data_IF_489086203758
#
_entry.id   IF_489086203758
#
_cell.length_a   1.000
_cell.length_b   1.000
_cell.length_c   1.000
_cell.angle_alpha   90.00
_cell.angle_beta   90.00
_cell.angle_gamma   90.00
#
_symmetry.space_group_name_H-M   'P 1'
#
loop_
_entity.id
_entity.type
_entity.pdbx_description
1 polymer ?
#
# COMPACT_ATOMS: atom_id res chain seq x y z
N UNK A 1 -20.54 -10.99 -6.39
CA UNK A 1 -20.11 -11.36 -7.91
C UNK A 1 -18.89 -11.12 -8.47
N UNK A 2 -18.36 -11.62 -9.19
CA UNK A 2 -17.17 -11.63 -9.76
C UNK A 2 -17.15 -10.29 -10.40
N UNK A 3 -16.54 -8.86 -10.57
CA UNK A 3 -16.32 -7.82 -11.35
C UNK A 3 -15.07 -7.52 -11.64
N UNK A 4 -14.79 -6.99 -12.61
CA UNK A 4 -13.38 -6.21 -12.61
C UNK A 4 -13.00 -4.54 -12.56
N UNK A 5 -12.45 -5.12 -11.44
CA UNK A 5 -11.56 -3.46 -10.72
C UNK A 5 -10.71 -3.25 -11.23
N UNK A 6 -10.42 -2.01 -11.69
CA UNK A 6 -9.56 -0.85 -12.37
C UNK A 6 -8.99 -0.02 -12.13
N UNK A 7 -7.46 -0.25 -11.71
CA UNK A 7 -7.06 0.96 -10.67
C UNK A 7 -6.39 2.00 -11.90
N UNK A 8 -6.86 3.17 -11.17
CA UNK A 8 -6.32 4.61 -12.35
C UNK A 8 -5.12 5.68 -11.78
N UNK A 9 -4.46 6.13 -12.34
CA UNK A 9 -3.48 7.02 -12.36
C UNK A 9 -3.87 8.45 -13.41
N UNK A 10 -3.88 9.64 -12.71
CA UNK A 10 -4.01 10.79 -12.95
C UNK A 10 -2.60 11.64 -12.63
N UNK A 11 -1.81 12.37 -13.58
CA UNK A 11 -0.79 13.24 -13.49
C UNK A 11 -0.94 14.69 -12.19
N UNK A 12 -0.54 14.50 -11.42
CA UNK A 12 -0.61 15.68 -10.42
C UNK A 12 0.03 16.62 -10.98
N UNK A 13 -0.61 17.61 -11.74
CA UNK A 13 -0.17 19.17 -12.45
C UNK A 13 0.82 19.89 -11.82
N UNK A 14 0.98 19.98 -10.20
CA UNK A 14 1.49 21.21 -10.00
C UNK A 14 2.71 20.38 -9.44
N UNK A 15 2.92 19.02 -9.03
CA UNK A 15 3.73 18.23 -8.38
C UNK A 15 4.82 17.72 -9.93
N UNK A 16 4.25 17.21 -10.68
CA UNK A 16 4.58 17.04 -12.35
C UNK A 16 4.76 15.61 -11.82
N UNK A 17 5.50 15.33 -10.69
CA UNK A 17 6.56 13.66 -10.39
C UNK A 17 5.73 12.83 -9.31
N UNK A 18 4.32 13.40 -9.81
CA UNK A 18 3.57 12.18 -8.77
C UNK A 18 1.71 12.06 -9.47
N UNK A 19 1.69 10.84 -9.21
CA UNK A 19 0.06 10.53 -9.87
C UNK A 19 -1.03 10.17 -8.91
N UNK A 20 -2.04 11.00 -8.58
CA UNK A 20 -3.17 10.41 -8.23
C UNK A 20 -3.80 9.64 -8.52
N UNK A 21 -4.56 8.30 -7.57
CA UNK A 21 -4.67 7.49 -8.08
C UNK A 21 -6.17 6.74 -7.38
N UNK A 22 -7.11 6.38 -8.20
CA UNK A 22 -8.01 6.28 -7.68
C UNK A 22 -8.43 4.53 -8.49
N UNK A 23 -9.89 4.20 -8.15
CA UNK A 23 -10.17 2.64 -8.10
C UNK A 23 -11.65 2.85 -8.85
N UNK A 24 -12.27 2.21 -10.00
CA UNK A 24 -13.31 1.92 -10.42
C UNK A 24 -14.06 0.09 -10.09
N UNK A 25 -15.14 -0.20 -11.20
CA UNK A 25 -15.61 -1.49 -11.47
C UNK A 25 -15.99 -1.37 -12.54
N UNK A 26 -16.50 -2.43 -13.41
CA UNK A 26 -17.26 -2.81 -13.89
C UNK A 26 -18.34 -2.54 -13.83
N UNK A 27 -19.18 -2.85 -12.69
CA UNK A 27 -20.41 -2.80 -12.14
C UNK A 27 -20.95 -0.94 -11.89
N UNK A 28 -19.94 0.04 -12.39
CA UNK A 28 -19.80 1.32 -12.21
C UNK A 28 -19.80 1.83 -10.38
N UNK A 29 -19.12 1.04 -10.10
CA UNK A 29 -18.70 1.75 -9.01
C UNK A 29 -17.72 2.13 -8.83
N UNK A 30 -17.65 3.38 -7.78
CA UNK A 30 -16.16 4.51 -7.98
C UNK A 30 -15.35 4.63 -6.25
N UNK A 31 -14.43 4.59 -5.93
CA UNK A 31 -14.19 4.55 -4.98
C UNK A 31 -13.09 6.00 -5.43
N UNK A 32 -13.49 7.12 -4.70
CA UNK A 32 -12.47 8.84 -5.23
C UNK A 32 -11.29 8.39 -4.02
N UNK A 33 -10.14 8.77 -4.42
CA UNK A 33 -9.00 8.99 -3.72
C UNK A 33 -9.12 10.88 -2.99
N UNK A 34 -9.53 11.01 -1.78
CA UNK A 34 -9.29 12.37 -1.43
C UNK A 34 -9.69 13.35 -2.02
N UNK A 35 -11.03 13.37 -2.83
CA UNK A 35 -11.90 14.06 -3.69
C UNK A 35 -11.63 14.05 -5.31
N UNK A 36 -11.04 13.43 -5.94
CA UNK A 36 -11.14 13.11 -7.60
C UNK A 36 -10.79 11.55 -7.82
N UNK A 37 -11.90 11.50 -8.74
CA UNK A 37 -12.08 9.84 -9.20
C UNK A 37 -12.51 9.58 -10.36
N UNK A 38 -11.92 10.86 -11.32
CA UNK A 38 -12.34 10.89 -13.06
C UNK A 38 -10.97 11.31 -13.69
N UNK A 39 -10.96 11.08 -15.01
CA UNK A 39 -9.98 10.79 -16.00
C UNK A 39 -9.12 10.19 -15.46
N UNK A 40 -7.64 10.54 -16.04
CA UNK A 40 -6.48 9.56 -16.48
C UNK A 40 -6.50 8.32 -17.12
N UNK A 41 -5.53 7.26 -16.96
CA UNK A 41 -5.56 6.22 -17.81
C UNK A 41 -5.72 5.20 -16.62
N UNK A 42 -6.42 4.07 -17.07
CA UNK A 42 -6.25 2.82 -16.76
C UNK A 42 -4.75 2.17 -16.38
N UNK A 43 -3.87 2.11 -15.48
CA UNK A 43 -3.20 1.26 -15.50
C UNK A 43 -2.66 0.03 -14.67
N UNK A 44 -3.74 -0.54 -14.17
CA UNK A 44 -3.72 -1.83 -13.49
C UNK A 44 -6.05 -2.08 -13.54
N UNK A 45 -5.84 -3.56 -13.86
CA UNK A 45 -7.02 -4.53 -14.00
C UNK A 45 -7.05 -5.79 -13.65
N UNK A 46 -7.99 -5.86 -12.65
CA UNK A 46 -7.80 -7.34 -12.34
C UNK A 46 -9.38 -8.01 -11.60
N UNK A 47 -9.44 -9.16 -11.90
CA UNK A 47 -11.02 -9.97 -11.50
C UNK A 47 -11.01 -9.85 -9.98
N UNK A 48 -12.06 -9.07 -9.39
CA UNK A 48 -12.18 -9.10 -8.22
C UNK A 48 -13.82 -9.53 -7.48
N UNK A 49 -13.71 -8.51 -6.51
CA UNK A 49 -15.37 -8.65 -5.47
C UNK A 49 -15.49 -6.96 -5.50
N UNK A 50 -16.46 -6.91 -6.28
CA UNK A 50 -16.86 -5.15 -5.42
C UNK A 50 -17.72 -4.69 -4.33
N UNK A 51 -18.00 -5.71 -3.89
CA UNK A 51 -18.63 -5.90 -2.86
C UNK A 51 -17.59 -5.49 -1.20
N UNK A 52 -16.54 -6.50 -1.65
CA UNK A 52 -15.33 -6.08 -0.59
C UNK A 52 -14.26 -5.49 -1.02
N UNK A 53 -14.43 -4.71 -2.18
CA UNK A 53 -14.07 -3.32 -2.11
C UNK A 53 -14.38 -2.40 -1.91
N UNK A 54 -15.72 -2.26 -2.01
CA UNK A 54 -16.56 -0.86 -1.08
C UNK A 54 -16.55 -1.39 0.38
N UNK A 55 -16.50 -2.55 1.06
CA UNK A 55 -15.88 -2.13 2.41
C UNK A 55 -14.54 -1.76 2.75
N UNK A 56 -13.58 -2.57 1.96
CA UNK A 56 -12.32 -2.32 1.83
C UNK A 56 -11.65 -0.69 1.96
N UNK A 57 -12.72 -0.20 0.93
CA UNK A 57 -13.00 1.44 0.92
C UNK A 57 -13.17 2.27 1.87
N UNK A 58 -13.54 2.03 3.05
CA UNK A 58 -14.17 2.67 4.29
C UNK A 58 -12.98 3.04 5.40
N UNK A 59 -13.26 4.39 6.03
CA UNK A 59 -13.86 5.45 5.76
C UNK A 59 -13.87 6.29 4.51
N UNK A 60 -15.42 6.62 3.74
CA UNK A 60 -15.41 7.50 2.30
C UNK A 60 -14.01 7.68 1.40
N UNK A 61 -13.91 6.38 1.14
CA UNK A 61 -13.16 5.64 0.43
C UNK A 61 -11.45 5.79 0.32
N UNK A 62 -11.47 6.37 1.46
CA UNK A 62 -9.88 6.13 2.16
C UNK A 62 -9.00 4.87 2.14
N UNK A 63 -9.86 3.87 2.61
CA UNK A 63 -9.36 2.39 2.58
C UNK A 63 -8.72 2.46 4.41
N UNK A 64 -9.05 3.38 5.26
CA UNK A 64 -8.25 3.47 6.43
C UNK A 64 -7.22 4.38 6.59
N UNK A 65 -6.77 4.81 5.32
CA UNK A 65 -5.33 5.72 5.36
C UNK A 65 -5.65 6.90 5.79
N UNK A 66 -4.62 7.55 6.73
CA UNK A 66 -4.29 8.50 7.48
C UNK A 66 -3.55 8.94 6.48
N UNK A 67 -3.84 9.83 5.71
CA UNK A 67 -2.76 10.79 4.53
C UNK A 67 -1.70 11.33 4.84
N UNK A 68 -0.14 11.08 4.64
CA UNK A 68 0.74 11.28 4.80
C UNK A 68 1.40 10.82 6.19
N UNK A 69 0.37 9.84 6.81
CA UNK A 69 0.75 8.93 8.23
C UNK A 69 0.95 7.98 7.94
N UNK A 70 -0.01 7.14 7.31
CA UNK A 70 0.15 5.46 7.47
C UNK A 70 -0.23 5.68 5.78
N UNK A 71 -0.04 6.10 5.09
CA UNK A 71 -0.10 5.69 3.41
C UNK A 71 -0.84 7.16 2.70
N UNK A 72 -0.53 7.38 1.07
CA UNK A 72 -0.85 8.37 -0.02
C UNK A 72 -1.79 7.54 -1.05
N UNK A 73 -2.23 8.25 -1.87
CA UNK A 73 -3.37 7.82 -2.53
C UNK A 73 -3.04 6.41 -3.31
N UNK A 74 -1.83 5.88 -3.40
CA UNK A 74 -1.63 4.82 -4.10
C UNK A 74 -1.86 3.58 -3.00
N UNK A 75 -1.11 3.96 -1.70
CA UNK A 75 -1.77 2.59 -0.52
C UNK A 75 -3.26 2.49 -0.85
N UNK A 76 -3.78 3.45 -0.33
CA UNK A 76 -5.26 4.03 -0.41
C UNK A 76 -6.27 2.77 -1.87
N UNK A 77 -5.41 3.30 -2.66
CA UNK A 77 -6.02 2.03 -3.89
C UNK A 77 -5.93 1.00 -4.04
N UNK A 78 -4.51 0.60 -3.66
CA UNK A 78 -4.13 -0.79 -3.19
C UNK A 78 -4.94 -1.66 -2.33
N UNK A 79 -5.14 -1.21 -1.13
CA UNK A 79 -6.27 -1.80 -0.09
C UNK A 79 -7.58 -1.86 -1.08
N UNK A 80 -8.00 -1.26 -2.08
CA UNK A 80 -9.31 -0.94 -2.55
C UNK A 80 -9.33 -2.43 -3.38
N UNK A 81 -8.07 -2.38 -4.27
CA UNK A 81 -7.75 -3.18 -5.30
C UNK A 81 -7.41 -4.70 -5.26
N UNK A 82 -7.13 -5.01 -3.56
CA UNK A 82 -6.64 -5.88 -3.00
C UNK A 82 -7.53 -7.47 -3.28
N UNK A 83 -8.96 -6.95 -3.08
CA UNK A 83 -9.35 -8.43 -3.65
C UNK A 83 -9.29 -8.92 -4.57
N UNK A 84 -8.82 -7.81 -6.14
CA UNK A 84 -8.52 -8.49 -7.52
C UNK A 84 -7.15 -8.57 -7.71
N UNK A 85 -6.25 -8.93 -6.76
CA UNK A 85 -4.66 -9.21 -6.45
C UNK A 85 -3.77 -8.38 -7.60
N UNK A 86 -4.26 -6.85 -7.89
CA UNK A 86 -3.50 -6.45 -8.72
C UNK A 86 -2.98 -4.82 -7.29
N UNK A 87 -2.22 -4.20 -8.28
CA UNK A 87 -1.43 -2.83 -7.71
C UNK A 87 -1.23 -1.56 -8.37
N UNK A 88 -1.24 -0.50 -7.79
CA UNK A 88 -0.97 1.13 -9.00
C UNK A 88 0.38 0.77 -9.15
N UNK A 89 1.20 0.36 -9.23
CA UNK A 89 2.53 0.05 -9.19
C UNK A 89 3.17 1.31 -10.73
N UNK A 90 2.00 1.26 -11.38
CA UNK A 90 3.09 1.65 -12.85
C UNK A 90 2.84 3.56 -12.28
N UNK A 91 1.68 3.85 -11.39
CA UNK A 91 1.93 5.17 -11.02
C UNK A 91 2.97 6.06 -10.72
N UNK A 92 3.18 7.43 -11.29
CA UNK A 92 4.60 7.80 -10.64
C UNK A 92 4.34 7.93 -9.13
N UNK A 93 5.87 8.15 -9.29
CA UNK A 93 6.02 7.63 -7.40
C UNK A 93 5.53 6.44 -6.56
N UNK A 94 5.18 5.64 -7.29
CA UNK A 94 4.69 4.41 -6.48
C UNK A 94 5.60 3.56 -5.64
N UNK A 95 6.59 3.43 -6.56
CA UNK A 95 7.95 3.06 -5.76
C UNK A 95 8.18 3.81 -4.71
N UNK A 96 8.67 4.88 -4.89
CA UNK A 96 9.42 5.87 -3.16
C UNK A 96 8.10 5.55 -2.24
N UNK A 97 6.74 5.90 -2.52
CA UNK A 97 5.83 5.53 -1.35
C UNK A 97 5.40 4.09 -0.60
N UNK A 98 5.98 3.47 -1.48
CA UNK A 98 6.02 1.32 -1.34
C UNK A 98 6.98 1.38 -0.07
N UNK A 99 8.24 2.21 -0.27
CA UNK A 99 9.36 1.54 0.30
C UNK A 99 9.18 2.39 1.82
N UNK A 100 8.69 4.03 1.75
CA UNK A 100 8.24 4.74 2.85
C UNK A 100 6.67 3.94 3.45
N UNK A 101 6.02 3.35 2.67
CA UNK A 101 4.37 2.70 3.43
C UNK A 101 4.38 2.06 3.63
N UNK A 102 4.94 0.77 2.67
CA UNK A 102 4.53 -0.54 2.14
C UNK A 102 3.38 0.00 0.80
N UNK A 103 3.21 -1.60 0.57
CA UNK A 103 2.45 -1.23 -0.95
C UNK A 103 0.82 -1.49 -0.64
N UNK A 104 0.13 -1.43 0.70
CA UNK A 104 -0.91 -1.60 1.49
C UNK A 104 -0.96 -0.61 2.61
N UNK A 105 0.17 -0.08 2.91
CA UNK A 105 0.58 1.22 3.93
C UNK A 105 0.78 0.82 4.80
N UNK A 106 1.40 2.06 5.99
CA UNK A 106 1.41 1.15 7.44
C UNK A 106 0.32 1.11 8.21
N UNK A 107 0.02 0.43 9.22
CA UNK A 107 -1.16 0.55 10.33
C UNK A 107 -1.73 -0.30 9.62
N UNK A 108 -2.39 -1.40 10.28
CA UNK A 108 -2.78 -2.41 10.19
C UNK A 108 -4.60 -2.06 9.72
N UNK A 109 -5.00 -2.16 8.24
CA UNK A 109 -6.19 -1.51 7.35
C UNK A 109 -7.12 -3.07 8.02
N UNK A 110 -6.41 -4.07 8.74
CA UNK A 110 -7.10 -5.51 9.13
C UNK A 110 -7.51 -5.37 10.63
N UNK A 111 -6.84 -4.57 11.40
CA UNK A 111 -6.69 -3.82 12.38
C UNK A 111 -7.89 -2.97 13.13
N UNK A 112 -8.23 -2.19 12.09
CA UNK A 112 -9.14 -0.80 11.90
C UNK A 112 -10.57 -1.68 12.84
N UNK A 113 -11.31 -0.42 13.58
CA UNK A 113 -12.81 -0.99 13.38
C UNK A 113 -13.73 -0.71 12.89
N UNK A 114 -13.05 -0.25 11.54
CA UNK A 114 -13.74 0.12 9.83
C UNK A 114 -13.94 -1.47 9.16
N UNK A 115 -12.33 -2.38 9.27
CA UNK A 115 -12.33 -3.48 8.58
C UNK A 115 -13.81 -4.53 8.87
N UNK A 116 -14.48 -4.70 7.20
CA UNK A 116 -15.81 -5.11 7.37
C UNK A 116 -15.81 -6.49 8.06
N UNK A 117 -16.80 -6.37 8.86
CA UNK A 117 -17.37 -8.05 9.59
C UNK A 117 -17.87 -8.79 8.19
N UNK A 118 -18.31 -8.28 7.41
CA UNK A 118 -18.67 -9.01 6.21
C UNK A 118 -17.38 -9.54 4.97
N UNK A 119 -16.89 -8.83 4.96
CA UNK A 119 -15.09 -9.10 4.66
C UNK A 119 -14.99 -10.78 5.35
N UNK A 120 -15.07 -10.83 6.21
CA UNK A 120 -14.58 -11.70 7.72
C UNK A 120 -15.69 -12.51 6.78
N UNK A 121 -17.30 -12.58 7.29
CA UNK A 121 -18.08 -13.15 7.16
C UNK A 121 -18.16 -14.41 5.35
N UNK A 122 -17.95 -12.86 4.87
CA UNK A 122 -17.60 -13.27 3.34
C UNK A 122 -16.23 -13.99 2.57
N UNK A 123 -15.33 -13.91 2.97
CA UNK A 123 -13.72 -14.94 2.87
C UNK A 123 -13.93 -15.91 3.66
N UNK A 124 -14.47 -15.74 5.02
CA UNK A 124 -14.50 -17.06 5.47
C UNK A 124 -15.84 -17.85 4.77
N UNK A 125 -17.36 -17.40 4.29
CA UNK A 125 -17.86 -18.10 3.52
C UNK A 125 -17.62 -18.82 1.99
N UNK A 126 -16.79 -17.96 1.39
CA UNK A 126 -16.50 -18.71 0.14
C UNK A 126 -14.86 -19.09 0.60
N UNK A 127 -13.99 -18.96 1.53
CA UNK A 127 -13.39 -19.90 2.00
C UNK A 127 -13.79 -21.48 2.06
N UNK A 128 -15.16 -21.33 2.70
CA UNK A 128 -16.16 -22.90 3.15
C UNK A 128 -17.09 -23.23 1.79
N UNK A 129 -16.93 -22.43 0.53
CA UNK A 129 -17.97 -22.05 -0.15
C UNK A 129 -17.17 -23.19 -1.84
N UNK A 130 -15.62 -23.01 -1.75
CA UNK A 130 -15.13 -23.30 -2.68
C UNK A 130 -13.94 -24.41 -2.05
N UNK A 131 -14.80 -26.08 -1.97
CA UNK A 131 -13.62 -27.12 -1.67
C UNK A 131 -13.10 -27.72 -3.10
N UNK A 132 -13.51 -26.79 -4.32
CA UNK A 132 -13.21 -27.63 -5.44
C UNK A 132 -12.18 -26.23 -6.06
N UNK A 133 -12.05 -25.41 -5.57
CA UNK A 133 -10.85 -24.54 -5.68
C UNK A 133 -9.23 -24.66 -5.03
N UNK A 134 -8.61 -25.43 -5.05
CA UNK A 134 -7.04 -25.39 -4.65
C UNK A 134 -6.51 -24.02 -5.28
N UNK A 135 -7.05 -23.18 -4.95
CA UNK A 135 -7.36 -21.64 -5.79
C UNK A 135 -7.56 -20.52 -4.69
N UNK A 136 -6.78 -20.28 -3.69
CA UNK A 136 -7.04 -19.22 -3.01
C UNK A 136 -7.60 -17.92 -3.70
N UNK A 137 -8.92 -17.25 -3.23
CA UNK A 137 -9.66 -16.12 -3.57
C UNK A 137 -8.22 -15.19 -4.41
N UNK A 138 -7.21 -15.06 -4.02
CA UNK A 138 -6.13 -14.76 -4.96
C UNK A 138 -5.55 -15.19 -6.00
N UNK A 139 -5.95 -16.57 -6.16
CA UNK A 139 -5.51 -17.44 -7.39
C UNK A 139 -6.18 -17.25 -8.72
N UNK A 140 -7.71 -16.54 -8.76
CA UNK A 140 -8.53 -16.12 -10.08
C UNK A 140 -7.52 -15.01 -10.50
N UNK A 141 -6.98 -14.21 -10.49
CA UNK A 141 -6.26 -13.02 -10.93
C UNK A 141 -5.38 -12.68 -12.37
N UNK A 142 -6.33 -13.94 -13.42
CA UNK A 142 -5.85 -14.09 -14.88
C UNK A 142 -5.94 -12.88 -15.63
N UNK A 143 -4.68 -12.51 -16.46
CA UNK A 143 -3.95 -12.13 -17.75
C UNK A 143 -4.89 -10.70 -17.89
N UNK A 144 -4.68 -9.83 -16.90
CA UNK A 144 -5.48 -7.87 -17.69
C UNK A 144 -4.21 -7.73 -19.41
N UNK A 145 -4.81 -7.80 -20.25
CA UNK A 145 -3.98 -7.40 -21.54
C UNK A 145 -3.67 -5.87 -21.39
N UNK A 146 -2.12 -5.88 -20.74
CA UNK A 146 -1.30 -4.63 -20.71
C UNK A 146 -0.14 -4.64 -20.72
N UNK A 147 0.23 -4.68 -21.96
CA UNK A 147 1.77 -5.44 -22.58
C UNK A 147 2.96 -4.39 -21.83
N UNK A 148 3.75 -5.25 -21.97
CA UNK A 148 5.51 -4.91 -21.65
C UNK A 148 5.66 -4.71 -19.81
N UNK A 149 4.88 -5.67 -18.77
CA UNK A 149 5.32 -5.93 -17.72
C UNK A 149 5.37 -7.68 -17.39
N UNK A 150 5.94 -8.29 -16.80
CA UNK A 150 6.15 -9.66 -16.77
C UNK A 150 4.87 -10.15 -15.51
N UNK A 151 4.05 -10.42 -16.12
CA UNK A 151 2.79 -10.56 -15.32
C UNK A 151 2.66 -11.52 -14.24
N UNK A 152 3.41 -12.66 -14.77
CA UNK A 152 3.72 -13.85 -13.92
C UNK A 152 5.19 -13.11 -12.42
N UNK A 153 5.70 -12.01 -12.81
CA UNK A 153 6.84 -11.36 -11.97
C UNK A 153 5.64 -10.73 -11.13
N UNK A 154 4.91 -10.21 -11.31
CA UNK A 154 4.05 -9.24 -10.39
C UNK A 154 3.37 -10.33 -9.72
N UNK A 155 2.26 -11.16 -10.37
CA UNK A 155 1.54 -12.12 -9.34
C UNK A 155 2.47 -13.06 -8.43
N UNK A 156 3.41 -12.78 -8.79
CA UNK A 156 4.70 -13.94 -7.84
C UNK A 156 4.68 -12.54 -6.37
N UNK A 157 4.99 -11.07 -6.80
CA UNK A 157 4.75 -10.58 -6.16
C UNK A 157 4.01 -10.69 -5.17
N UNK A 158 3.06 -9.68 -5.78
CA UNK A 158 1.89 -10.03 -5.21
C UNK A 158 1.09 -11.13 -4.36
N UNK A 159 1.31 -12.68 -4.58
CA UNK A 159 1.42 -13.39 -3.66
C UNK A 159 2.13 -13.50 -2.65
N UNK A 160 3.50 -13.62 -2.59
CA UNK A 160 4.62 -13.36 -1.52
C UNK A 160 4.22 -12.05 -0.78
N UNK A 161 3.40 -10.94 -1.00
CA UNK A 161 3.03 -9.92 -0.08
C UNK A 161 1.51 -10.52 0.35
N UNK A 162 0.80 -10.73 -0.21
CA UNK A 162 -0.45 -11.48 0.79
C UNK A 162 0.00 -12.58 1.67
N UNK A 163 0.67 -13.84 1.43
CA UNK A 163 1.52 -14.10 2.03
C UNK A 163 2.22 -14.20 3.42
N UNK A 164 2.68 -12.98 3.71
CA UNK A 164 2.98 -12.19 4.43
C UNK A 164 1.80 -11.65 5.08
N UNK A 165 1.21 -11.21 4.88
CA UNK A 165 0.30 -10.46 5.84
C UNK A 165 -0.85 -11.33 6.41
N UNK A 166 -0.69 -12.74 5.59
CA UNK A 166 -1.77 -13.94 6.30
C UNK A 166 -1.73 -14.49 7.49
N UNK A 167 -0.76 -14.44 8.01
CA UNK A 167 -0.70 -14.34 9.92
C UNK A 167 -1.47 -13.30 10.50
N UNK A 168 -1.33 -12.53 10.28
CA UNK A 168 -1.59 -10.86 11.22
C UNK A 168 -3.50 -11.03 10.85
N UNK A 169 -3.77 -11.10 9.37
CA UNK A 169 -5.28 -11.51 9.48
C UNK A 169 -6.10 -12.43 10.41
N UNK A 170 -5.72 -13.69 10.23
CA UNK A 170 -5.88 -14.92 11.02
C UNK A 170 -5.62 -13.97 12.55
N UNK A 171 -4.57 -13.41 12.54
CA UNK A 171 -4.69 -13.14 14.30
C UNK A 171 -6.03 -12.26 14.74
N UNK A 172 -6.43 -11.55 13.56
CA UNK A 172 -6.80 -10.59 13.63
C UNK A 172 -8.63 -11.14 13.81
N UNK A 173 -8.46 -12.36 12.92
CA UNK A 173 -9.81 -12.99 13.30
C UNK A 173 -10.18 -13.41 14.39
N UNK A 174 -9.23 -13.83 15.40
CA UNK A 174 -8.83 -14.96 16.37
C UNK A 174 -9.69 -13.64 17.38
N UNK A 175 -8.99 -12.68 17.29
CA UNK A 175 -9.86 -11.25 18.20
C UNK A 175 -10.86 -11.03 18.06
N UNK A 176 -11.10 -11.31 16.64
CA UNK A 176 -12.70 -10.61 16.84
C UNK A 176 -14.22 -11.51 17.28
N UNK A 177 -13.66 -12.49 17.00
CA UNK A 177 -14.34 -13.92 17.55
C UNK A 177 -14.32 -14.06 18.89
N UNK A 178 -13.71 -13.15 20.03
CA UNK A 178 -13.09 -12.93 21.51
C UNK A 178 -12.42 -14.39 21.56
N UNK A 179 -12.02 -15.05 20.93
CA UNK A 179 -11.05 -16.82 20.92
C UNK A 179 -9.92 -15.95 21.76
N UNK A 180 -9.68 -14.99 21.48
CA UNK A 180 -8.17 -14.65 22.36
C UNK A 180 -8.30 -12.92 22.69
N UNK A 181 -7.59 -12.87 23.76
CA UNK A 181 -7.40 -11.05 23.54
C UNK A 181 -6.60 -10.46 22.27
N UNK A 182 -6.30 -9.36 22.88
CA UNK A 182 -5.87 -8.63 21.81
C UNK A 182 -4.51 -8.31 21.87
N UNK A 183 -3.18 -9.63 21.78
CA UNK A 183 -2.49 -9.04 21.74
C UNK A 183 -1.01 -8.15 20.99
N UNK A 184 0.18 -7.54 21.73
CA UNK A 184 0.76 -6.54 21.38
C UNK A 184 1.82 -7.50 20.31
N UNK A 185 1.10 -7.22 19.26
CA UNK A 185 1.59 -7.91 17.91
C UNK A 185 2.79 -6.75 16.91
N UNK A 186 3.61 -5.82 17.59
CA UNK A 186 4.37 -5.01 17.52
C UNK A 186 6.13 -6.02 16.63
N UNK A 187 6.11 -7.49 17.25
CA UNK A 187 7.31 -8.01 16.38
C UNK A 187 6.42 -7.99 14.99
N UNK A 188 5.17 -8.97 14.96
CA UNK A 188 4.58 -9.05 13.66
C UNK A 188 4.78 -8.03 12.68
N UNK A 189 4.57 -6.91 13.44
CA UNK A 189 4.50 -5.87 12.19
C UNK A 189 6.07 -5.33 11.86
N UNK A 190 6.97 -5.46 12.80
CA UNK A 190 8.31 -5.31 12.00
C UNK A 190 8.64 -6.49 10.93
N UNK A 191 8.48 -7.66 11.53
CA UNK A 191 8.61 -8.81 10.45
C UNK A 191 7.66 -8.54 9.19
N UNK A 192 6.56 -8.29 8.76
CA UNK A 192 5.75 -8.08 8.18
C UNK A 192 6.51 -6.73 7.21
N UNK A 193 6.68 -5.76 8.11
CA UNK A 193 7.34 -4.53 7.01
C UNK A 193 9.08 -5.06 6.44
N UNK A 194 9.90 -5.47 7.33
CA UNK A 194 11.00 -6.54 6.80
C UNK A 194 10.97 -7.01 5.58
N UNK A 195 9.41 -7.96 5.66
CA UNK A 195 9.39 -9.28 4.37
C UNK A 195 8.75 -8.46 3.27
N UNK A 196 8.56 -7.30 3.45
CA UNK A 196 7.85 -6.45 2.24
C UNK A 196 9.16 -6.07 1.59
N UNK A 197 10.14 -5.45 2.41
CA UNK A 197 10.94 -4.51 2.08
C UNK A 197 11.88 -5.79 0.91
N UNK A 198 11.78 -6.84 1.51
CA UNK A 198 12.79 -7.78 1.00
C UNK A 198 12.00 -8.30 -0.47
N UNK A 199 10.64 -8.65 -0.55
CA UNK A 199 10.08 -8.88 -1.54
C UNK A 199 10.43 -7.92 -2.53
N UNK A 200 10.48 -6.76 -1.88
CA UNK A 200 10.71 -5.28 -2.81
C UNK A 200 12.07 -5.38 -4.06
N UNK A 201 13.15 -5.97 -2.72
CA UNK A 201 14.13 -5.89 -3.20
C UNK A 201 14.25 -7.26 -4.39
N UNK A 202 13.98 -8.12 -4.29
CA UNK A 202 13.82 -9.33 -5.25
C UNK A 202 12.77 -9.05 -6.51
N UNK A 203 12.13 -8.26 -6.51
CA UNK A 203 11.16 -7.97 -7.15
C UNK A 203 11.74 -6.89 -7.77
N UNK A 204 12.43 -5.77 -7.82
CA UNK A 204 12.73 -4.37 -8.21
C UNK A 204 14.05 -4.75 -9.05
N UNK A 205 15.20 -5.67 -8.17
CA UNK A 205 16.54 -5.38 -8.62
C UNK A 205 16.81 -6.58 -8.93
N UNK A 206 16.79 -8.21 -8.37
CA UNK A 206 17.09 -9.54 -8.71
C UNK A 206 16.83 -10.34 -7.72
N UNK A 207 16.71 -11.85 -8.25
CA UNK A 207 16.63 -12.93 -6.90
C UNK A 207 18.71 -12.75 -6.59
N UNK A 208 18.21 -13.15 -5.20
CA UNK A 208 19.83 -13.48 -4.81
C UNK A 208 20.47 -11.88 -5.04
N UNK A 209 19.87 -11.00 -4.63
CA UNK A 209 20.34 -9.88 -4.20
C UNK A 209 21.31 -10.09 -2.82
N UNK A 210 22.26 -9.08 -2.44
CA UNK A 210 23.45 -9.35 -1.29
C UNK A 210 22.41 -8.76 -0.33
N UNK A 211 22.69 -9.79 0.49
CA UNK A 211 21.85 -9.97 1.89
C UNK A 211 22.15 -8.89 2.66
N UNK A 212 23.55 -8.65 2.57
CA UNK A 212 24.08 -7.59 3.39
C UNK A 212 23.16 -6.39 3.55
N UNK A 213 23.39 -5.80 2.27
CA UNK A 213 22.38 -4.61 1.41
C UNK A 213 21.28 -4.90 2.11
N UNK A 214 20.65 -6.27 1.79
CA UNK A 214 18.99 -6.05 2.29
C UNK A 214 19.00 -5.85 3.84
N UNK A 215 19.60 -6.35 4.78
CA UNK A 215 19.76 -6.06 5.70
C UNK A 215 19.93 -4.50 6.22
N UNK A 216 20.93 -3.83 5.92
CA UNK A 216 21.21 -2.28 6.12
C UNK A 216 19.60 -1.59 5.53
N UNK A 217 19.15 -1.87 4.55
CA UNK A 217 17.63 -1.61 3.72
C UNK A 217 16.60 -1.42 4.74
N UNK A 218 16.86 -2.37 5.56
CA UNK A 218 15.61 -2.86 6.53
C UNK A 218 16.06 -2.31 7.47
N UNK A 219 16.94 -2.49 7.97
CA UNK A 219 17.60 -1.04 9.34
C UNK A 219 17.33 0.54 8.98
N UNK A 220 17.32 0.48 7.67
CA UNK A 220 16.60 2.49 6.96
C UNK A 220 15.59 2.46 7.44
N UNK A 221 14.51 1.42 6.41
CA UNK A 221 13.66 1.44 6.71
C UNK A 221 12.82 1.45 7.98
N UNK A 222 13.12 0.50 8.71
CA UNK A 222 12.90 0.28 10.07
C UNK A 222 12.94 1.89 11.36
N UNK A 223 14.25 2.01 10.99
CA UNK A 223 14.63 3.42 11.44
C UNK A 223 13.70 4.71 10.93
N UNK A 224 13.52 4.99 9.59
CA UNK A 224 12.42 5.98 9.03
C UNK A 224 10.81 5.61 9.80
N UNK A 225 10.69 4.46 10.52
CA UNK A 225 9.53 3.91 10.57
C UNK A 225 9.26 5.02 12.15
N UNK A 226 10.02 4.81 13.12
CA UNK A 226 10.70 5.52 13.93
C UNK A 226 10.34 6.70 14.06
N UNK A 227 10.99 7.31 13.36
CA UNK A 227 11.03 8.74 12.95
C UNK A 227 10.05 9.77 12.66
N UNK A 228 8.77 8.64 11.70
CA UNK A 228 7.73 9.31 11.42
C UNK A 228 6.71 8.61 12.94
N UNK A 229 7.26 8.22 13.71
CA UNK A 229 5.67 7.90 15.00
C UNK A 229 6.09 9.43 15.82
N UNK A 230 7.75 9.71 15.17
CA UNK A 230 7.78 11.24 16.23
C UNK A 230 7.37 12.50 15.36
N UNK A 231 7.15 12.70 14.32
CA UNK A 231 6.65 13.17 13.28
C UNK A 231 4.94 13.17 13.59
N UNK A 232 4.32 12.08 13.39
CA UNK A 232 2.84 11.93 13.82
C UNK A 232 2.28 11.66 15.10
N UNK A 233 2.78 12.06 16.38
CA UNK A 233 2.87 12.23 17.82
C UNK A 233 2.75 13.66 17.55
N UNK A 234 3.71 14.34 16.83
CA UNK A 234 3.66 16.10 17.01
C UNK A 234 2.69 16.51 16.16
N UNK A 235 1.85 15.80 15.44
CA UNK A 235 0.49 16.11 14.70
C UNK A 235 -0.44 16.40 15.95
N UNK A 236 -0.16 15.16 16.56
CA UNK A 236 -1.51 14.99 17.97
C UNK A 236 -1.46 16.49 18.93
N UNK A 237 0.04 17.02 18.82
CA UNK A 237 0.31 18.04 20.25
C UNK A 237 -0.12 19.63 19.61
N UNK A 238 -1.39 19.66 18.31
CA UNK A 238 -2.51 21.05 18.57
C UNK A 238 -1.34 21.95 17.88
N UNK A 239 0.13 21.83 17.80
CA UNK A 239 0.87 23.13 17.28
C UNK A 239 1.30 22.83 15.96
N UNK A 240 0.71 22.51 15.16
CA UNK A 240 1.07 22.32 13.81
C UNK A 240 0.51 22.50 13.01
N UNK A 241 0.68 23.38 11.56
CA UNK A 241 -0.05 23.35 10.56
C UNK A 241 0.14 22.63 9.43
N UNK A 242 -0.99 21.75 8.37
CA UNK A 242 -0.46 21.08 7.42
C UNK A 242 0.41 20.99 6.66
N UNK A 243 1.18 22.66 6.49
CA UNK A 243 2.46 22.06 5.60
C UNK A 243 3.38 21.77 6.66
N UNK A 244 3.29 22.18 7.92
CA UNK A 244 4.49 22.11 8.70
C UNK A 244 4.91 20.98 8.57
N UNK A 245 3.92 19.83 9.18
CA UNK A 245 3.51 18.34 8.93
C UNK A 245 4.15 17.75 7.42
N UNK A 246 3.44 18.52 6.46
CA UNK A 246 4.06 17.91 5.11
C UNK A 246 5.52 17.91 4.85
N UNK A 247 5.63 19.10 4.91
CA UNK A 247 7.66 19.16 5.49
C UNK A 247 8.35 18.72 5.90
N UNK A 248 7.95 18.04 7.62
CA UNK A 248 8.59 17.27 8.14
C UNK A 248 8.69 16.29 7.76
N UNK A 249 7.38 15.10 7.21
CA UNK A 249 7.17 13.85 6.58
C UNK A 249 8.08 14.42 5.46
N UNK A 250 7.82 14.87 4.72
CA UNK A 250 8.79 15.07 3.23
C UNK A 250 10.16 14.77 3.62
N UNK A 251 10.41 15.62 4.40
CA UNK A 251 12.41 15.90 4.82
C UNK A 251 12.69 14.53 5.55
N UNK A 252 11.54 13.52 6.13
CA UNK A 252 12.02 12.40 6.62
C UNK A 252 12.42 11.09 5.51
N UNK A 253 11.28 11.25 4.34
CA UNK A 253 11.46 10.73 3.40
C UNK A 253 12.70 10.81 2.18
N UNK A 254 13.22 12.31 2.44
CA UNK A 254 13.86 12.54 1.73
C UNK A 254 15.23 12.30 2.23
N UNK A 255 15.26 12.16 3.62
CA UNK A 255 16.35 11.20 4.52
C UNK A 255 16.60 9.90 4.28
N UNK A 256 15.55 9.03 4.36
CA UNK A 256 15.48 7.84 3.77
C UNK A 256 15.76 7.18 2.24
N UNK A 257 15.80 8.26 1.37
CA UNK A 257 15.57 7.93 -0.47
C UNK A 257 17.39 7.96 -0.24
N UNK A 258 17.81 9.29 0.93
CA UNK A 258 19.68 9.48 1.27
C UNK A 258 20.25 8.13 1.62
N UNK A 259 19.75 7.71 2.44
CA UNK A 259 20.18 6.38 2.94
C UNK A 259 20.30 4.85 2.45
N UNK A 260 18.74 5.15 1.73
CA UNK A 260 19.22 3.73 0.54
C UNK A 260 20.31 4.11 -0.63
N UNK A 261 20.03 5.27 -1.22
CA UNK A 261 21.01 5.64 -1.90
C UNK A 261 22.34 4.94 -1.55
N UNK A 262 22.56 5.33 -0.40
CA UNK A 262 24.26 5.09 -0.45
C UNK A 262 24.46 3.72 0.14
N UNK A 263 23.10 2.91 0.59
CA UNK A 263 23.32 1.30 0.28
C UNK A 263 23.36 0.56 -0.66
N UNK A 264 22.79 1.30 -1.47
CA UNK A 264 22.49 0.89 -3.17
C UNK A 264 23.62 0.64 -3.69
N UNK A 265 24.11 2.32 -3.67
CA UNK A 265 24.55 2.67 -4.98
C UNK A 265 23.87 3.51 -6.20
N UNK A 266 24.33 4.19 -7.07
CA UNK A 266 23.44 5.08 -7.49
C UNK A 266 22.65 4.42 -8.75
N UNK A 267 23.18 3.51 -9.18
CA UNK A 267 22.51 2.18 -10.53
C UNK A 267 21.26 1.72 -9.75
N UNK A 268 21.37 0.87 -8.37
CA UNK A 268 20.87 -0.13 -7.87
C UNK A 268 19.60 1.11 -7.26
N UNK A 269 20.08 2.04 -6.82
CA UNK A 269 19.19 2.89 -6.34
C UNK A 269 18.12 3.22 -7.71
N UNK A 270 18.53 3.99 -8.74
CA UNK A 270 18.06 3.96 -9.73
C UNK A 270 16.60 3.03 -10.29
N UNK A 271 17.30 2.10 -10.47
CA UNK A 271 17.01 0.52 -10.35
C UNK A 271 15.92 0.53 -9.93
N UNK A 272 15.85 0.92 -8.49
CA UNK A 272 15.06 0.43 -7.03
C UNK A 272 13.33 1.31 -7.05
N UNK A 273 14.06 2.64 -7.34
CA UNK A 273 13.51 3.83 -7.77
C UNK A 273 12.58 4.05 -8.72
N UNK A 274 12.99 3.65 -9.95
CA UNK A 274 12.94 4.64 -11.15
C UNK A 274 12.95 5.96 -11.36
N UNK A 275 14.36 6.33 -10.89
CA UNK A 275 14.91 7.85 -10.82
C UNK A 275 16.19 7.83 -10.06
N UNK A 276 16.84 8.62 -10.30
CA UNK A 276 18.00 9.24 -9.65
C UNK A 276 18.14 10.01 -8.55
N UNK A 277 16.87 10.99 -8.56
CA UNK A 277 17.24 11.67 -7.49
C UNK A 277 16.76 11.61 -6.23
N UNK A 278 16.97 11.82 -4.70
CA UNK A 278 16.46 11.91 -3.56
C UNK A 278 15.53 13.02 -2.87
N UNK A 279 15.54 14.11 -3.43
CA UNK A 279 14.79 15.17 -3.16
C UNK A 279 13.37 14.89 -3.18
N UNK A 280 13.01 13.48 -3.90
CA UNK A 280 11.61 13.29 -4.24
C UNK A 280 10.45 13.29 -2.90
N UNK A 281 9.19 14.67 -3.27
CA UNK A 281 8.46 14.34 -2.06
C UNK A 281 7.22 13.45 -2.48
N UNK A 282 6.59 13.08 -1.15
CA UNK A 282 5.17 11.72 -1.42
C UNK A 282 4.22 12.52 -0.77
N UNK A 283 4.37 13.71 0.31
CA UNK A 283 2.93 14.07 0.71
C UNK A 283 2.88 15.76 0.01
N UNK A 284 1.65 15.50 -0.33
CA UNK A 284 1.43 17.05 -1.00
C UNK A 284 0.58 17.67 0.68
N UNK A 285 0.93 19.10 1.03
CA UNK A 285 0.48 19.82 1.95
C UNK A 285 -0.68 19.97 2.05
N UNK A 286 -1.36 20.34 0.12
CA UNK A 286 -3.04 20.51 0.22
C UNK A 286 -4.10 19.33 0.57
N UNK A 287 -3.25 18.05 -0.03
CA UNK A 287 -4.16 17.37 0.06
C UNK A 287 -3.85 16.47 1.83
N UNK A 288 -3.31 17.19 2.07
CA UNK A 288 -2.98 16.71 3.64
C UNK A 288 -4.19 17.48 4.54
N UNK A 289 -4.20 19.05 3.94
CA UNK A 289 -4.65 19.92 5.07
C UNK A 289 -6.46 19.59 4.94
N UNK A 290 -6.54 19.61 3.42
CA UNK A 290 -7.81 18.45 3.19
C UNK A 290 -8.59 17.54 3.55
N UNK A 291 -7.43 16.39 4.26
CA UNK A 291 -7.73 15.02 5.31
C UNK A 291 -7.48 15.32 6.84
N UNK A 292 -7.26 16.75 7.25
CA UNK A 292 -7.69 16.79 8.42
C UNK A 292 -8.74 17.94 8.77
N UNK A 293 -9.15 18.59 7.88
CA UNK A 293 -10.41 19.23 8.05
C UNK A 293 -11.73 18.42 8.17
N UNK A 294 -11.66 17.04 8.99
CA UNK A 294 -12.81 15.74 8.67
C UNK A 294 -12.89 15.69 10.54
#
# INVERSE_FOLDING_TARGET
MTTTLYGHAIPITFLHIADHTYVTSSDGRRWHCWGRDEGGEVICSGAGNSDIAQCDSTPDSHADIEYGATGVCHQTANRILFPASVNVRKARMSSVTYKAYGVLGKDHWYDSPGYCPKFLAKAAACARSHKDVAGSPFAAAGAGDSGSVDEEKQASFMREIVDLHAPAIESFHMVLKREVPARDDSDLKADISAGELRTMVKYFLRDGYDSTKVAQLVDVRAALHERMKDASAAILSADGSPESLAEKINAEIIRMQVEMKEVLGEDDFTEFFGHSDTDVLAVDPELLAASMNR
#
